data_IF_075418859241
#
_entry.id   IF_075418859241
#
_cell.length_a   1.000
_cell.length_b   1.000
_cell.length_c   1.000
_cell.angle_alpha   90.00
_cell.angle_beta   90.00
_cell.angle_gamma   90.00
#
_symmetry.space_group_name_H-M   'P 1'
#
loop_
_entity.id
_entity.type
_entity.pdbx_description
1 polymer ?
#
# COMPACT_ATOMS: atom_id res chain seq x y z
N UNK A 1 -1.73 -34.37 48.18
CA UNK A 1 -1.27 -33.43 47.72
C UNK A 1 -2.14 -32.04 47.43
N UNK A 2 -2.03 -30.97 47.69
CA UNK A 2 -2.36 -29.47 47.42
C UNK A 2 -1.90 -29.28 45.85
N UNK A 3 -2.61 -29.16 45.11
CA UNK A 3 -2.69 -28.62 43.78
C UNK A 3 -2.39 -26.89 44.24
N UNK A 4 -1.50 -26.30 43.41
CA UNK A 4 -1.22 -25.10 43.44
C UNK A 4 -2.40 -24.17 42.73
N UNK A 5 -3.07 -22.79 43.15
CA UNK A 5 -3.88 -22.03 42.24
C UNK A 5 -3.48 -21.80 40.78
N UNK A 6 -3.97 -22.03 40.19
CA UNK A 6 -3.17 -21.78 38.74
C UNK A 6 -3.25 -19.90 38.45
N UNK A 7 -2.05 -19.94 37.93
CA UNK A 7 -1.43 -18.39 37.59
C UNK A 7 -2.48 -17.15 37.05
N UNK A 8 -2.27 -16.19 37.53
CA UNK A 8 -3.49 -15.38 37.43
C UNK A 8 -3.10 -15.03 35.40
N UNK A 9 -4.83 -15.29 34.92
CA UNK A 9 -5.22 -15.02 33.89
C UNK A 9 -3.78 -13.46 33.28
N UNK A 10 -2.96 -13.66 32.25
CA UNK A 10 -2.40 -12.58 31.90
C UNK A 10 -3.41 -11.86 30.75
N UNK A 11 -3.57 -10.90 31.31
CA UNK A 11 -4.80 -10.15 30.35
C UNK A 11 -3.80 -9.82 29.43
N UNK A 12 -3.49 -10.22 27.94
CA UNK A 12 -3.27 -9.44 27.14
C UNK A 12 -3.52 -7.87 26.86
N UNK A 13 -3.11 -6.61 26.26
CA UNK A 13 -3.38 -5.42 26.19
C UNK A 13 -4.77 -5.88 25.04
N UNK A 14 -5.71 -5.35 24.67
CA UNK A 14 -6.44 -5.42 23.53
C UNK A 14 -5.81 -4.18 22.08
N UNK A 15 -5.31 -5.57 21.41
CA UNK A 15 -4.57 -5.04 20.09
C UNK A 15 -6.03 -4.38 19.09
N UNK A 16 -5.78 -2.53 19.03
CA UNK A 16 -6.61 -1.75 17.99
C UNK A 16 -6.75 -2.88 16.71
N UNK A 17 -8.21 -3.33 16.49
CA UNK A 17 -8.23 -4.43 15.05
C UNK A 17 -7.58 -4.00 13.99
N UNK A 18 -7.24 -2.00 13.62
CA UNK A 18 -7.23 -1.31 12.87
C UNK A 18 -5.46 -0.73 13.30
N UNK A 19 -5.34 -1.20 14.33
CA UNK A 19 -3.87 -0.54 15.01
C UNK A 19 -2.55 -0.72 13.60
N UNK A 20 -2.71 -1.88 12.33
CA UNK A 20 -1.70 -2.13 11.48
C UNK A 20 -1.78 -1.52 10.59
N UNK A 21 -3.11 -0.78 10.19
CA UNK A 21 -3.68 0.22 8.90
C UNK A 21 -3.00 1.06 9.17
N UNK A 22 -3.30 1.87 10.70
CA UNK A 22 -3.31 3.09 11.47
C UNK A 22 -1.81 3.25 11.24
N UNK A 23 -0.81 2.30 11.62
CA UNK A 23 1.26 2.56 11.37
C UNK A 23 0.98 2.65 10.18
N UNK A 24 0.55 2.06 9.34
CA UNK A 24 0.91 2.13 7.54
C UNK A 24 0.38 3.45 7.34
N UNK A 25 -0.80 4.11 7.35
CA UNK A 25 -1.40 5.59 7.19
C UNK A 25 -0.09 6.54 7.79
N UNK A 26 0.22 6.24 9.28
CA UNK A 26 1.22 7.29 10.10
C UNK A 26 2.43 7.41 9.59
N UNK A 27 2.56 6.23 8.90
CA UNK A 27 4.23 6.14 8.17
C UNK A 27 3.96 6.37 6.66
N UNK A 28 3.15 6.29 5.78
CA UNK A 28 2.79 7.11 4.36
C UNK A 28 3.01 8.76 5.04
N UNK A 29 2.24 9.23 5.85
CA UNK A 29 2.39 10.81 6.00
C UNK A 29 3.44 11.09 6.34
N UNK A 30 4.74 10.52 7.17
CA UNK A 30 5.85 10.19 8.10
C UNK A 30 6.49 10.35 6.94
N UNK A 31 6.39 9.33 5.67
CA UNK A 31 7.67 9.17 4.18
C UNK A 31 7.34 10.67 3.40
N UNK A 32 6.14 11.19 3.30
CA UNK A 32 5.66 12.25 2.57
C UNK A 32 6.03 13.77 3.24
N UNK A 33 5.67 13.58 4.33
CA UNK A 33 6.88 15.29 4.95
C UNK A 33 8.26 14.90 5.09
N UNK A 34 8.99 13.70 5.16
CA UNK A 34 10.55 14.09 5.15
C UNK A 34 10.41 14.24 3.72
N UNK A 35 9.79 13.41 2.66
CA UNK A 35 10.44 13.64 0.83
C UNK A 35 10.87 15.49 0.90
N UNK A 36 9.74 16.01 1.74
CA UNK A 36 9.55 17.29 1.33
C UNK A 36 10.34 18.35 2.11
N UNK A 37 11.15 17.71 3.59
CA UNK A 37 11.98 18.13 3.94
C UNK A 37 13.83 18.11 3.18
N UNK A 38 13.58 16.91 2.74
CA UNK A 38 14.42 16.63 1.67
C UNK A 38 14.89 17.42 0.49
N UNK A 39 13.82 17.33 0.10
CA UNK A 39 13.34 18.27 -1.28
C UNK A 39 13.98 19.39 -1.31
N UNK A 40 13.49 20.38 -0.18
CA UNK A 40 13.59 21.53 0.46
C UNK A 40 15.20 21.75 0.58
N UNK A 41 15.79 21.29 1.44
CA UNK A 41 17.13 20.96 1.42
C UNK A 41 17.70 20.54 0.10
N UNK A 42 17.77 19.85 -0.78
CA UNK A 42 18.19 19.83 -1.73
C UNK A 42 18.26 20.52 -2.83
N UNK A 43 17.19 21.37 -2.71
CA UNK A 43 16.95 22.79 -3.87
C UNK A 43 17.68 23.70 -3.01
N UNK A 44 17.98 23.84 -1.44
CA UNK A 44 18.64 25.11 -1.23
C UNK A 44 20.29 24.98 -1.09
N UNK A 45 20.55 23.42 -1.55
CA UNK A 45 22.41 23.11 -1.88
C UNK A 45 22.07 23.22 -3.19
N UNK A 46 21.48 23.35 -4.11
CA UNK A 46 21.66 23.05 -5.41
C UNK A 46 22.20 24.12 -6.19
N UNK A 47 23.35 24.61 -5.33
CA UNK A 47 24.37 25.19 -5.74
C UNK A 47 25.81 24.76 -6.21
N UNK A 48 26.07 24.58 -7.44
CA UNK A 48 27.00 23.69 -8.13
C UNK A 48 27.28 23.03 -7.84
N UNK A 49 26.59 21.44 -7.62
CA UNK A 49 27.11 20.15 -7.47
C UNK A 49 26.76 19.73 -9.37
N UNK A 50 28.49 19.59 -9.90
CA UNK A 50 28.26 18.68 -11.32
C UNK A 50 28.16 16.79 -10.88
N UNK A 51 27.22 16.11 -10.71
CA UNK A 51 27.03 14.91 -10.38
C UNK A 51 27.49 13.89 -11.75
N UNK A 52 28.29 12.82 -11.53
CA UNK A 52 28.63 11.86 -12.75
C UNK A 52 27.54 11.34 -13.39
N UNK A 53 27.61 10.98 -14.38
CA UNK A 53 26.40 10.24 -15.56
C UNK A 53 26.15 9.20 -14.71
N UNK A 54 24.94 8.65 -14.53
CA UNK A 54 24.22 7.60 -14.57
C UNK A 54 24.11 6.75 -12.86
N UNK A 55 25.11 7.53 -11.68
CA UNK A 55 24.37 7.44 -10.65
C UNK A 55 23.26 8.42 -10.41
N UNK A 56 22.13 6.90 -9.60
CA UNK A 56 20.29 7.60 -9.27
C UNK A 56 20.67 8.84 -8.21
N UNK A 57 20.09 10.03 -8.82
CA UNK A 57 20.56 11.16 -8.34
C UNK A 57 19.15 11.33 -6.63
N UNK A 58 19.78 12.04 -6.05
CA UNK A 58 18.87 12.62 -4.73
C UNK A 58 17.24 12.61 -5.18
N UNK A 59 17.02 13.28 -6.40
CA UNK A 59 16.20 13.19 -7.12
C UNK A 59 15.03 11.73 -7.25
N UNK A 60 15.69 11.24 -7.68
CA UNK A 60 15.04 9.66 -8.19
C UNK A 60 14.91 9.04 -6.77
N UNK A 61 15.91 9.16 -5.61
CA UNK A 61 15.48 8.40 -4.34
C UNK A 61 14.34 9.18 -3.98
N UNK A 62 14.14 10.46 -4.02
CA UNK A 62 13.47 11.22 -3.67
C UNK A 62 11.71 11.05 -4.19
N UNK A 63 12.03 10.34 -5.50
CA UNK A 63 11.03 9.67 -6.49
C UNK A 63 10.26 8.63 -5.83
N UNK A 64 11.08 7.31 -5.22
CA UNK A 64 10.76 6.55 -5.11
C UNK A 64 10.18 6.26 -3.74
N UNK A 65 10.32 7.41 -3.00
CA UNK A 65 9.67 7.25 -1.32
C UNK A 65 8.30 8.04 -1.46
N UNK A 66 7.95 8.21 -2.69
CA UNK A 66 6.58 8.54 -3.08
C UNK A 66 5.94 7.65 -3.71
N UNK A 67 6.07 6.49 -3.96
CA UNK A 67 5.57 5.11 -4.61
C UNK A 67 5.33 4.60 -3.76
N UNK A 68 5.88 4.40 -2.42
CA UNK A 68 5.56 3.48 -1.31
C UNK A 68 3.72 3.70 -0.59
N UNK A 69 3.95 5.20 -0.34
CA UNK A 69 2.64 6.06 0.35
C UNK A 69 1.33 5.90 -0.85
N UNK A 70 1.96 6.14 -2.46
CA UNK A 70 0.82 6.22 -3.28
C UNK A 70 0.34 4.45 -3.90
N UNK A 71 1.05 3.43 -3.53
CA UNK A 71 0.78 2.28 -3.34
C UNK A 71 -0.26 1.75 -2.61
N UNK A 72 0.10 2.26 -1.24
CA UNK A 72 -0.96 2.08 -0.16
C UNK A 72 -2.38 2.67 -0.45
N UNK A 73 -1.97 4.10 -0.97
CA UNK A 73 -3.15 4.48 -0.86
C UNK A 73 -4.33 4.41 -2.50
N UNK A 74 -3.32 3.61 -3.65
CA UNK A 74 -4.19 3.15 -4.36
C UNK A 74 -5.25 1.63 -3.99
N UNK A 75 -4.06 0.97 -3.07
CA UNK A 75 -4.74 -0.06 -2.28
C UNK A 75 -6.30 -0.15 -1.76
N UNK A 76 -6.04 1.16 -0.56
CA UNK A 76 -7.09 1.49 -0.02
C UNK A 76 -8.18 2.40 -0.66
N UNK A 77 -8.29 2.47 -1.67
CA UNK A 77 -8.94 3.03 -3.28
C UNK A 77 -9.92 2.05 -3.80
N UNK A 78 -8.77 1.26 -3.89
CA UNK A 78 -9.26 -0.22 -4.87
C UNK A 78 -10.28 -0.87 -3.64
N UNK A 79 -9.83 -0.85 -2.41
CA UNK A 79 -10.42 -1.41 -1.19
C UNK A 79 -12.00 -0.52 -0.69
N UNK A 80 -12.00 0.81 -1.51
CA UNK A 80 -13.46 1.50 -1.77
C UNK A 80 -13.02 2.14 -0.28
N UNK A 81 -12.49 2.80 0.05
CA UNK A 81 -12.55 3.49 1.21
C UNK A 81 -12.61 4.63 1.15
N UNK A 82 -12.09 5.73 0.25
CA UNK A 82 -12.48 6.67 -0.31
C UNK A 82 -14.10 6.85 -1.20
N UNK A 83 -14.48 6.02 -1.88
CA UNK A 83 -15.66 6.33 -1.98
C UNK A 83 -16.99 6.04 -1.06
N UNK A 84 -16.44 4.72 -0.27
CA UNK A 84 -17.51 4.60 0.98
C UNK A 84 -17.49 6.06 2.24
N UNK A 85 -16.27 6.12 2.22
CA UNK A 85 -16.54 7.75 2.80
C UNK A 85 -16.91 9.00 2.16
N UNK A 86 -17.27 9.28 0.92
CA UNK A 86 -17.59 10.08 -0.02
C UNK A 86 -19.34 10.28 0.09
N UNK A 87 -19.38 8.45 -0.05
CA UNK A 87 -21.13 7.96 -0.26
C UNK A 87 -21.73 8.37 0.91
N UNK A 88 -21.14 8.08 2.32
CA UNK A 88 -21.87 8.07 3.55
C UNK A 88 -21.60 9.77 4.26
N UNK A 89 -20.45 10.61 3.86
CA UNK A 89 -20.58 11.87 4.28
C UNK A 89 -21.97 12.50 3.17
N UNK A 90 -21.96 11.90 1.78
CA UNK A 90 -23.62 12.52 1.37
C UNK A 90 -24.27 11.98 1.82
N UNK A 91 -25.08 10.87 2.33
CA UNK A 91 -25.68 10.67 2.44
C UNK A 91 -26.25 11.49 4.22
N UNK A 92 -25.22 11.74 5.21
CA UNK A 92 -25.39 12.34 6.45
C UNK A 92 -25.78 14.04 5.57
N UNK A 93 -25.15 14.33 4.89
CA UNK A 93 -24.89 15.82 4.30
C UNK A 93 -26.74 15.76 3.63
N UNK A 94 -27.10 14.60 2.87
CA UNK A 94 -28.53 14.83 2.79
C UNK A 94 -29.49 15.12 3.73
N UNK A 95 -29.43 14.48 5.19
CA UNK A 95 -30.19 14.15 5.76
C UNK A 95 -30.78 12.68 6.20
N UNK A 96 -30.31 11.85 5.39
CA UNK A 96 -30.94 10.38 5.25
C UNK A 96 -30.45 10.05 6.34
N UNK A 97 -29.33 10.13 7.05
CA UNK A 97 -28.89 9.48 8.77
C UNK A 97 -28.89 10.60 9.29
N UNK A 98 -30.43 9.94 10.07
CA UNK A 98 -30.65 10.82 11.37
C UNK A 98 -30.25 10.80 12.41
N UNK A 99 -29.70 9.45 13.18
CA UNK A 99 -29.18 9.42 14.06
C UNK A 99 -27.87 10.45 14.63
N UNK A 100 -28.04 10.55 15.91
CA UNK A 100 -27.03 11.76 16.70
C UNK A 100 -25.44 11.00 16.49
N UNK A 101 -24.82 11.97 15.42
CA UNK A 101 -23.77 11.09 15.58
C UNK A 101 -22.25 12.10 16.60
N UNK A 102 -22.58 13.00 17.26
CA UNK A 102 -22.05 13.44 17.83
C UNK A 102 -20.69 14.15 17.44
N UNK A 103 -19.05 14.53 17.95
CA UNK A 103 -18.58 14.94 17.36
C UNK A 103 -17.71 14.36 15.83
N UNK A 104 -18.49 13.77 15.08
CA UNK A 104 -18.08 12.86 13.82
C UNK A 104 -18.96 13.33 13.02
N UNK A 105 -19.95 13.94 13.34
CA UNK A 105 -20.69 14.83 12.40
C UNK A 105 -20.03 16.18 11.72
N UNK A 106 -19.62 16.30 12.72
CA UNK A 106 -18.66 17.71 12.34
C UNK A 106 -17.66 17.19 11.21
N UNK A 107 -16.64 16.18 11.66
CA UNK A 107 -15.63 15.57 10.92
C UNK A 107 -16.17 14.93 9.29
N UNK A 108 -17.75 14.41 9.17
CA UNK A 108 -18.33 14.60 7.82
C UNK A 108 -19.07 15.91 7.12
N UNK A 109 -19.12 16.53 7.92
CA UNK A 109 -19.47 17.57 7.14
C UNK A 109 -18.38 18.61 7.17
N UNK A 110 -17.33 18.59 6.85
CA UNK A 110 -15.48 18.79 6.85
C UNK A 110 -15.62 18.13 5.61
N UNK A 111 -15.44 16.86 5.56
CA UNK A 111 -15.13 15.81 4.34
C UNK A 111 -15.85 16.04 3.28
N UNK A 112 -16.89 16.69 3.07
CA UNK A 112 -18.43 16.51 2.72
C UNK A 112 -18.15 17.92 1.69
N UNK A 113 -17.87 19.37 2.62
CA UNK A 113 -17.95 20.59 2.30
C UNK A 113 -16.16 20.66 1.08
N UNK A 114 -14.81 20.06 1.49
CA UNK A 114 -13.97 19.65 1.12
C UNK A 114 -13.91 18.82 -0.51
N UNK A 115 -15.19 18.37 -0.89
CA UNK A 115 -15.05 17.72 -1.66
C UNK A 115 -14.58 18.09 -3.13
N UNK A 116 -15.20 19.11 -3.60
CA UNK A 116 -14.56 20.14 -4.92
C UNK A 116 -13.19 20.56 -4.59
N UNK A 117 -13.11 20.45 -3.83
CA UNK A 117 -11.34 21.15 -3.39
C UNK A 117 -10.03 19.96 -4.16
N UNK A 118 -10.85 18.78 -3.44
CA UNK A 118 -9.75 17.59 -3.53
C UNK A 118 -9.77 16.34 -5.11
N UNK A 119 -8.71 16.13 -5.41
CA UNK A 119 -8.67 15.34 -6.11
C UNK A 119 -9.87 14.21 -6.92
N UNK A 120 -11.05 14.30 -7.85
CA UNK A 120 -11.80 13.39 -7.78
C UNK A 120 -11.31 11.61 -8.47
N UNK A 121 -12.47 10.87 -8.08
CA UNK A 121 -11.81 9.60 -8.50
C UNK A 121 -11.26 9.63 -9.92
N UNK A 122 -11.52 9.86 -11.04
CA UNK A 122 -11.19 9.87 -12.56
C UNK A 122 -9.73 10.08 -12.25
N UNK A 123 -9.20 11.42 -11.51
CA UNK A 123 -7.79 11.83 -11.39
C UNK A 123 -7.06 11.16 -10.87
N UNK A 124 -7.48 10.50 -9.82
CA UNK A 124 -7.08 9.53 -8.60
C UNK A 124 -6.47 8.43 -9.55
N UNK A 125 -7.47 7.80 -10.32
CA UNK A 125 -7.26 6.41 -11.32
C UNK A 125 -6.67 6.63 -12.32
N UNK A 126 -6.51 8.00 -13.03
CA UNK A 126 -5.12 8.46 -13.88
C UNK A 126 -3.94 8.42 -13.05
N UNK A 127 -3.96 9.33 -12.27
CA UNK A 127 -2.36 9.09 -11.56
C UNK A 127 -2.17 7.40 -10.96
N UNK A 128 -2.99 6.40 -10.33
CA UNK A 128 -2.21 5.26 -9.99
C UNK A 128 -2.48 4.76 -11.09
N UNK A 129 -2.95 4.80 -12.54
CA UNK A 129 -2.79 3.86 -13.52
C UNK A 129 -1.30 4.45 -14.47
N UNK A 130 -1.32 5.05 -14.12
CA UNK A 130 0.58 6.26 -14.63
C UNK A 130 1.34 5.67 -14.14
N UNK A 131 0.99 5.49 -12.66
CA UNK A 131 2.45 5.17 -11.58
C UNK A 131 2.26 3.66 -11.56
N UNK A 132 1.35 2.78 -11.88
CA UNK A 132 1.34 1.41 -11.80
C UNK A 132 1.51 0.69 -12.67
N UNK A 133 0.47 0.93 -13.80
CA UNK A 133 0.21 0.16 -14.86
C UNK A 133 0.25 -1.25 -14.74
N UNK A 134 -0.74 -1.85 -13.86
CA UNK A 134 -1.31 -2.64 -12.89
C UNK A 134 -0.51 -4.23 -13.27
N UNK A 135 -0.32 -4.71 -14.57
CA UNK A 135 -0.16 -5.75 -15.25
C UNK A 135 1.36 -5.48 -15.05
N UNK A 136 2.24 -4.93 -15.57
CA UNK A 136 3.51 -4.67 -15.28
C UNK A 136 4.63 -4.63 -14.01
N UNK A 137 3.47 -3.83 -13.34
CA UNK A 137 4.10 -3.82 -11.83
C UNK A 137 3.92 -4.32 -11.09
N UNK A 138 2.47 -5.35 -11.21
CA UNK A 138 2.58 -6.63 -10.25
C UNK A 138 3.37 -7.74 -10.78
N UNK A 139 3.84 -7.75 -11.83
CA UNK A 139 4.87 -8.93 -12.56
C UNK A 139 6.54 -8.46 -11.94
N UNK A 140 6.86 -6.85 -11.55
CA UNK A 140 8.05 -6.65 -11.26
C UNK A 140 7.70 -6.74 -9.62
N UNK A 141 6.89 -6.66 -8.94
CA UNK A 141 6.49 -6.64 -7.46
C UNK A 141 6.76 -8.11 -6.88
N UNK A 142 6.32 -8.88 -8.16
CA UNK A 142 6.37 -10.35 -7.65
C UNK A 142 7.48 -11.02 -7.64
N UNK A 143 8.11 -10.50 -8.66
CA UNK A 143 9.95 -11.16 -8.98
C UNK A 143 10.19 -10.67 -7.87
N UNK A 144 10.50 -9.19 -7.46
CA UNK A 144 11.54 -8.70 -6.14
C UNK A 144 11.04 -9.10 -5.26
N UNK A 145 9.44 -9.48 -4.16
CA UNK A 145 9.15 -10.41 -3.38
C UNK A 145 9.62 -11.61 -3.66
N UNK A 146 9.49 -12.71 -4.50
CA UNK A 146 9.97 -13.63 -3.73
C UNK A 146 11.72 -14.13 -4.49
N UNK A 147 12.41 -12.84 -4.78
CA UNK A 147 13.55 -13.01 -4.59
C UNK A 147 13.83 -12.66 -3.46
N UNK A 148 13.10 -11.57 -2.67
CA UNK A 148 13.54 -11.11 -1.27
C UNK A 148 13.24 -12.08 -0.18
N UNK A 149 11.98 -12.92 -0.35
CA UNK A 149 11.62 -14.45 0.03
C UNK A 149 12.97 -15.53 0.00
N UNK A 150 12.83 -15.52 -1.11
CA UNK A 150 14.50 -16.44 -1.41
C UNK A 150 15.56 -15.96 -0.64
N UNK A 151 15.99 -15.21 -0.70
CA UNK A 151 17.27 -14.88 0.21
C UNK A 151 16.88 -14.63 1.36
N UNK A 152 15.67 -15.03 2.12
CA UNK A 152 15.46 -15.55 3.62
C UNK A 152 15.96 -17.14 3.83
N UNK A 153 15.68 -17.63 2.65
CA UNK A 153 15.71 -18.91 3.12
C UNK A 153 17.21 -19.73 2.71
N UNK A 154 18.32 -18.91 1.90
CA UNK A 154 19.51 -19.05 1.61
C UNK A 154 20.04 -17.67 1.32
N UNK A 155 21.61 -17.97 1.30
CA UNK A 155 22.67 -17.23 0.94
C UNK A 155 23.31 -17.55 -0.12
N UNK A 156 22.95 -18.23 -1.12
CA UNK A 156 23.74 -18.34 -2.69
C UNK A 156 23.41 -17.26 -3.37
N UNK A 157 24.78 -17.07 -4.49
CA UNK A 157 25.20 -15.95 -4.84
C UNK A 157 24.15 -15.61 -6.19
N UNK A 158 23.45 -17.11 -6.63
CA UNK A 158 22.04 -17.12 -7.38
C UNK A 158 21.10 -16.10 -6.87
N UNK A 159 20.51 -16.14 -5.39
CA UNK A 159 19.84 -15.41 -4.64
C UNK A 159 20.00 -13.62 -5.22
N UNK A 160 20.98 -13.68 -4.74
CA UNK A 160 21.77 -12.39 -4.30
C UNK A 160 21.59 -11.63 -5.55
N UNK A 161 22.26 -12.22 -6.83
CA UNK A 161 22.00 -12.14 -7.74
C UNK A 161 20.55 -11.39 -8.62
N UNK A 162 19.47 -12.40 -7.98
CA UNK A 162 17.85 -12.44 -8.55
C UNK A 162 17.85 -11.34 -7.71
N UNK A 163 17.90 -10.60 -6.26
CA UNK A 163 17.50 -9.83 -5.34
C UNK A 163 18.03 -8.66 -6.39
N UNK A 164 19.15 -8.63 -6.80
CA UNK A 164 19.79 -7.59 -7.12
C UNK A 164 19.32 -6.82 -8.53
N UNK A 165 18.48 -7.87 -9.66
CA UNK A 165 17.72 -7.47 -10.66
C UNK A 165 16.35 -7.63 -10.18
N UNK A 166 15.80 -7.97 -9.52
CA UNK A 166 14.44 -7.99 -9.03
C UNK A 166 14.25 -6.14 -8.39
N UNK A 167 14.66 -6.00 -7.44
CA UNK A 167 15.07 -4.71 -6.70
C UNK A 167 15.59 -3.77 -8.14
N UNK A 168 16.66 -3.68 -8.78
CA UNK A 168 16.80 -2.59 -10.02
C UNK A 168 15.48 -2.62 -10.69
N UNK A 169 15.08 -3.74 -11.28
CA UNK A 169 13.78 -3.69 -12.38
C UNK A 169 12.78 -2.67 -11.94
N UNK A 170 12.38 -3.16 -10.79
CA UNK A 170 10.95 -2.64 -9.88
C UNK A 170 11.56 -0.56 -9.47
N UNK A 171 12.39 -0.84 -9.01
CA UNK A 171 13.51 0.49 -9.12
C UNK A 171 13.05 1.48 -9.99
N UNK A 172 13.78 1.36 -11.10
CA UNK A 172 14.08 1.98 -12.33
C UNK A 172 12.21 2.27 -13.12
N UNK A 173 11.60 1.25 -13.32
CA UNK A 173 10.21 1.26 -13.60
C UNK A 173 9.58 2.26 -12.91
N UNK A 174 9.64 2.49 -11.23
CA UNK A 174 8.90 3.38 -10.56
C UNK A 174 9.62 4.72 -10.31
N UNK A 175 10.92 5.03 -10.61
CA UNK A 175 11.93 6.14 -10.71
C UNK A 175 11.10 7.08 -12.07
N UNK A 176 11.14 5.85 -13.21
CA UNK A 176 10.76 6.73 -14.34
C UNK A 176 9.02 7.31 -14.56
N UNK A 177 8.29 6.88 -13.47
CA UNK A 177 6.66 6.86 -13.52
C UNK A 177 6.56 8.14 -12.33
N UNK A 178 6.82 7.80 -11.17
CA UNK A 178 7.20 8.39 -9.95
C UNK A 178 7.35 10.16 -10.26
N UNK A 179 6.70 11.12 -10.84
CA UNK A 179 6.84 12.49 -10.69
C UNK A 179 6.58 13.25 -9.99
N UNK A 180 6.83 14.55 -9.69
CA UNK A 180 6.18 15.62 -9.07
C UNK A 180 4.62 15.40 -8.82
N UNK A 181 4.35 15.21 -9.49
CA UNK A 181 2.67 15.67 -9.68
C UNK A 181 2.43 14.56 -8.86
N UNK A 182 2.58 13.05 -9.17
CA UNK A 182 2.60 11.90 -8.10
C UNK A 182 2.51 12.21 -6.98
N UNK A 183 3.88 12.51 -6.38
CA UNK A 183 4.02 12.72 -5.66
C UNK A 183 3.41 13.79 -4.50
N UNK A 184 2.83 14.97 -4.99
CA UNK A 184 1.71 15.89 -4.72
C UNK A 184 0.57 15.21 -4.75
N UNK A 185 0.10 14.33 -5.03
CA UNK A 185 -1.09 13.74 -5.23
C UNK A 185 -0.73 12.74 -4.24
N UNK A 186 -0.10 11.89 -4.35
CA UNK A 186 0.12 11.13 -2.88
C UNK A 186 -0.32 11.65 -1.75
N UNK A 187 0.37 13.10 -1.68
CA UNK A 187 -0.09 13.39 0.05
C UNK A 187 -1.27 14.03 0.15
N UNK A 188 -2.07 14.33 -0.75
CA UNK A 188 -3.48 14.75 -0.62
C UNK A 188 -4.23 13.49 -0.51
N UNK A 189 -3.98 12.43 -1.45
CA UNK A 189 -4.87 11.20 -1.39
C UNK A 189 -4.81 10.45 0.11
N UNK A 190 -3.56 10.69 0.55
CA UNK A 190 -3.04 10.14 1.63
C UNK A 190 -3.86 11.08 2.95
N UNK A 191 -3.68 12.03 3.49
CA UNK A 191 -4.33 12.97 4.31
C UNK A 191 -6.49 13.19 3.89
N UNK A 192 -6.78 12.76 2.64
CA UNK A 192 -7.74 12.53 2.37
C UNK A 192 -8.44 11.03 3.59
N UNK A 193 -7.38 10.09 3.05
CA UNK A 193 -7.39 8.35 3.30
C UNK A 193 -7.20 8.80 5.09
N UNK A 194 -6.22 9.67 5.04
CA UNK A 194 -6.51 9.60 7.47
C UNK A 194 -8.08 10.57 7.39
N UNK A 195 -8.63 11.39 6.67
CA UNK A 195 -9.91 12.24 7.08
C UNK A 195 -10.89 11.01 7.35
N UNK A 196 -11.26 10.17 6.34
CA UNK A 196 -11.96 9.39 6.18
C UNK A 196 -12.01 8.17 6.98
N UNK A 197 -10.68 7.48 6.91
CA UNK A 197 -10.63 6.25 8.29
C UNK A 197 -10.89 6.95 9.67
N UNK A 198 -10.44 7.89 9.61
CA UNK A 198 -10.92 9.03 11.30
C UNK A 198 -12.79 8.66 11.41
N UNK A 199 -13.25 8.99 10.98
CA UNK A 199 -14.77 8.92 10.90
C UNK A 199 -15.25 7.42 10.30
N UNK A 200 -14.53 6.63 9.73
CA UNK A 200 -15.31 5.06 9.25
C UNK A 200 -14.89 4.50 10.49
N UNK A 201 -14.02 4.42 11.04
CA UNK A 201 -13.77 3.51 12.26
C UNK A 201 -14.67 4.22 14.00
N UNK A 202 -15.00 5.52 13.51
CA UNK A 202 -15.99 5.26 14.28
C UNK A 202 -17.24 4.55 14.79
N UNK A 203 -17.56 4.06 16.15
CA UNK A 203 -18.59 3.36 16.53
C UNK A 203 -20.25 3.67 16.40
N UNK A 204 -20.24 4.92 16.45
CA UNK A 204 -21.57 5.45 16.46
C UNK A 204 -22.24 5.35 15.35
N UNK A 205 -20.93 6.11 14.07
CA UNK A 205 -21.30 5.65 12.50
C UNK A 205 -21.53 4.68 12.07
N UNK A 206 -20.61 3.34 12.60
CA UNK A 206 -20.95 1.88 12.05
C UNK A 206 -22.36 1.70 12.86
N UNK A 207 -22.41 1.55 13.49
CA UNK A 207 -23.90 1.78 14.63
C UNK A 207 -24.91 1.91 13.60
N UNK A 208 -25.06 3.51 13.28
CA UNK A 208 -25.88 4.17 12.72
C UNK A 208 -26.35 3.08 11.47
N UNK A 209 -25.11 2.44 10.69
CA UNK A 209 -25.21 1.87 9.36
C UNK A 209 -25.76 -0.04 9.72
N UNK A 210 -25.78 -0.22 11.19
CA UNK A 210 -25.82 -1.48 11.61
C UNK A 210 -25.03 -2.67 11.36
N UNK A 211 -23.46 -1.82 11.38
CA UNK A 211 -22.83 -2.76 11.18
C UNK A 211 -21.59 -2.83 12.89
N UNK A 212 -20.84 -3.62 12.26
CA UNK A 212 -19.92 -3.72 13.43
C UNK A 212 -18.29 -3.97 13.53
N UNK A 213 -17.63 -3.44 12.18
CA UNK A 213 -16.99 -2.51 11.81
C UNK A 213 -16.09 -1.67 10.48
N UNK A 214 -15.23 -1.61 10.43
CA UNK A 214 -14.89 -0.81 9.23
C UNK A 214 -15.17 -1.64 7.64
N UNK A 215 -14.76 -2.63 7.82
CA UNK A 215 -14.67 -3.02 6.44
C UNK A 215 -16.20 -3.29 6.59
N UNK A 216 -16.84 -4.09 7.12
CA UNK A 216 -18.13 -3.94 7.00
C UNK A 216 -19.16 -3.25 6.79
N UNK A 217 -18.75 -1.90 6.89
CA UNK A 217 -19.40 -0.33 6.51
C UNK A 217 -19.07 0.00 5.50
N UNK A 218 -18.04 -0.49 5.35
CA UNK A 218 -17.26 -0.22 3.49
C UNK A 218 -17.96 -0.90 2.75
N UNK A 219 -17.76 -1.78 3.15
CA UNK A 219 -18.86 -3.13 1.69
C UNK A 219 -20.34 -2.58 1.94
N UNK A 220 -20.86 -2.04 3.19
CA UNK A 220 -22.03 -1.57 2.81
C UNK A 220 -22.48 -0.68 2.56
N UNK A 221 -21.77 0.29 2.40
CA UNK A 221 -21.81 1.20 0.90
C UNK A 221 -21.55 0.86 -0.15
N UNK A 222 -21.04 -0.06 -0.39
CA UNK A 222 -20.65 -0.23 -2.01
C UNK A 222 -21.30 -1.80 -2.10
N UNK A 223 -22.05 -1.45 -2.59
CA UNK A 223 -23.34 -2.33 -3.36
C UNK A 223 -22.92 -3.66 -4.28
N UNK A 224 -22.73 -4.48 -3.55
CA UNK A 224 -22.50 -5.98 -3.92
C UNK A 224 -20.67 -6.54 -4.14
N UNK A 225 -19.91 -5.85 -3.18
CA UNK A 225 -18.66 -5.39 -3.46
C UNK A 225 -18.07 -6.29 -1.66
N UNK A 226 -18.35 -7.15 -1.07
CA UNK A 226 -18.27 -7.35 0.24
C UNK A 226 -16.70 -8.40 0.49
N UNK A 227 -16.70 -8.88 0.06
CA UNK A 227 -15.01 -9.65 -0.08
C UNK A 227 -13.38 -9.00 -0.41
N UNK A 228 -12.84 -9.72 0.25
CA UNK A 228 -11.54 -9.53 0.07
C UNK A 228 -10.91 -7.92 -0.09
N UNK A 229 -12.08 -6.86 0.75
CA UNK A 229 -11.19 -5.61 0.85
C UNK A 229 -10.64 -5.58 1.68
N UNK A 230 -10.76 -6.04 3.14
CA UNK A 230 -9.69 -6.37 3.98
C UNK A 230 -8.16 -6.47 3.64
N UNK A 231 -8.11 -7.99 2.58
CA UNK A 231 -7.35 -8.49 2.28
C UNK A 231 -6.21 -7.16 0.91
N UNK A 232 -7.04 -6.78 0.04
CA UNK A 232 -6.74 -5.55 -0.35
C UNK A 232 -6.04 -4.86 0.48
N UNK A 233 -6.30 -4.18 1.38
CA UNK A 233 -5.63 -3.23 2.57
C UNK A 233 -4.44 -3.47 2.49
N UNK A 234 -4.32 -4.80 3.22
CA UNK A 234 -3.25 -5.71 3.89
C UNK A 234 -1.99 -6.08 2.79
N UNK A 235 -2.80 -6.32 1.83
CA UNK A 235 -1.35 -6.16 0.43
C UNK A 235 -0.64 -4.87 0.28
N UNK A 236 -2.01 -3.51 0.06
CA UNK A 236 -0.67 -2.30 0.13
C UNK A 236 -0.29 -1.96 1.02
N UNK A 237 -0.57 -2.56 2.70
CA UNK A 237 0.18 -2.29 3.58
C UNK A 237 1.68 -2.96 3.22
N UNK A 238 1.45 -4.09 3.27
CA UNK A 238 2.56 -5.76 2.52
C UNK A 238 3.47 -4.21 1.64
N UNK A 239 2.75 -3.98 0.55
CA UNK A 239 4.06 -3.68 -0.62
C UNK A 239 4.26 -2.43 -0.38
N UNK A 240 3.56 -1.36 0.39
CA UNK A 240 4.39 -0.28 1.10
C UNK A 240 5.64 -0.13 1.80
N UNK A 241 5.87 -1.43 2.56
CA UNK A 241 6.84 -1.86 3.55
C UNK A 241 7.66 -2.51 2.29
N UNK A 242 7.79 -2.94 1.48
CA UNK A 242 8.70 -3.17 0.04
C UNK A 242 9.01 -2.55 -0.55
N UNK A 243 8.32 -1.65 -1.11
CA UNK A 243 8.94 -0.26 -1.53
C UNK A 243 9.68 1.10 -0.80
N UNK A 244 9.11 0.97 0.44
CA UNK A 244 9.84 1.66 1.71
C UNK A 244 11.08 1.00 1.29
N UNK A 245 11.29 0.01 1.91
CA UNK A 245 12.75 -0.60 1.65
C UNK A 245 13.80 -0.79 0.57
N UNK A 246 12.57 -0.88 -0.52
CA UNK A 246 13.59 -0.30 -2.28
C UNK A 246 14.09 1.06 -2.01
N UNK A 247 13.16 2.13 -1.59
CA UNK A 247 14.12 3.41 -1.57
C UNK A 247 14.58 3.40 -0.60
N UNK A 248 14.91 2.95 0.50
CA UNK A 248 16.36 2.82 1.74
C UNK A 248 17.41 2.65 1.18
N UNK A 249 17.43 1.49 -0.83
CA UNK A 249 18.48 0.76 -1.01
C UNK A 249 19.52 1.51 -1.44
N UNK A 250 20.96 1.65 -1.58
CA UNK A 250 21.64 2.59 -2.00
C UNK A 250 21.78 1.89 -3.47
N UNK A 251 22.16 2.72 -4.27
CA UNK A 251 22.28 2.20 -5.70
C UNK A 251 23.39 1.19 -6.40
N UNK A 252 24.57 1.38 -5.48
CA UNK A 252 25.39 0.73 -5.81
C UNK A 252 26.04 -0.26 -4.49
N UNK A 253 25.23 -0.57 -4.00
CA UNK A 253 26.08 -1.01 -2.49
C UNK A 253 24.79 -2.72 -2.99
N UNK A 254 26.20 -4.03 -2.38
CA UNK A 254 25.45 -4.90 -2.59
C UNK A 254 24.71 -5.22 -1.78
N UNK A 255 23.00 -5.75 -2.03
CA UNK A 255 21.73 -6.08 -1.43
C UNK A 255 22.09 -7.73 -0.74
N UNK A 256 21.96 -7.32 0.62
CA UNK A 256 22.11 -8.20 1.32
C UNK A 256 21.08 -8.70 2.84
N UNK A 257 20.04 -9.07 2.79
CA UNK A 257 19.29 -9.48 3.75
C UNK A 257 20.05 -10.55 5.07
N UNK A 258 20.03 -10.12 6.32
CA UNK A 258 20.28 -10.66 7.21
C UNK A 258 19.21 -11.09 8.25
N UNK A 259 18.54 -11.89 8.11
CA UNK A 259 17.53 -12.28 9.48
C UNK A 259 17.33 -12.02 10.93
N UNK A 260 18.93 -11.74 11.27
CA UNK A 260 19.46 -11.29 12.39
C UNK A 260 19.15 -9.90 12.95
N UNK A 261 18.91 -9.21 11.46
CA UNK A 261 18.17 -7.47 11.50
C UNK A 261 16.98 -7.82 11.45
N UNK A 262 15.94 -6.97 12.55
CA UNK A 262 14.68 -6.26 12.61
C UNK A 262 14.45 -6.33 11.22
N UNK A 263 14.84 -4.99 10.84
CA UNK A 263 13.95 -4.62 9.02
C UNK A 263 14.46 -5.42 8.01
N UNK A 264 15.05 -6.15 7.69
CA UNK A 264 15.11 -7.18 7.13
C UNK A 264 13.82 -8.46 7.22
N UNK A 265 14.07 -8.72 8.65
CA UNK A 265 12.82 -9.35 8.97
C UNK A 265 11.63 -9.53 8.43
N UNK A 266 11.48 -8.00 8.78
CA UNK A 266 10.51 -6.82 8.65
C UNK A 266 9.97 -6.80 7.11
N UNK A 267 10.96 -6.81 6.14
CA UNK A 267 10.91 -6.66 4.26
C UNK A 267 10.65 -8.01 4.23
N UNK A 268 11.27 -9.01 4.71
CA UNK A 268 11.18 -10.37 4.17
C UNK A 268 9.39 -11.11 4.72
N UNK A 269 9.05 -11.01 5.68
CA UNK A 269 7.47 -10.83 5.97
C UNK A 269 6.18 -9.95 5.14
N UNK A 270 6.43 -9.09 4.78
CA UNK A 270 5.67 -7.88 4.24
C UNK A 270 5.83 -8.67 3.15
N UNK A 271 7.15 -8.89 2.53
CA UNK A 271 6.96 -9.61 0.61
C UNK A 271 6.32 -11.07 0.79
N UNK A 272 6.44 -11.88 1.95
CA UNK A 272 5.44 -12.70 2.08
C UNK A 272 4.47 -12.90 2.21
N UNK A 273 3.68 -11.97 3.06
CA UNK A 273 2.61 -11.11 3.12
C UNK A 273 2.00 -10.40 1.45
N UNK A 274 2.15 -10.02 0.64
CA UNK A 274 2.51 -9.29 -0.40
C UNK A 274 2.06 -10.76 -1.42
N UNK A 275 2.83 -11.89 -1.38
CA UNK A 275 2.40 -12.86 -2.16
C UNK A 275 1.46 -13.71 -1.70
N UNK A 276 1.34 -13.73 -0.64
CA UNK A 276 0.21 -14.50 -0.06
C UNK A 276 -1.33 -13.59 -0.14
N UNK A 277 -1.25 -12.46 -0.37
CA UNK A 277 -2.43 -12.26 -1.26
C UNK A 277 -2.84 -11.71 -2.25
N UNK A 278 -1.76 -11.88 -3.10
CA UNK A 278 -2.38 -12.76 -4.72
C UNK A 278 -3.52 -13.28 -4.85
N UNK A 279 -4.46 -13.35 -5.41
CA UNK A 279 -5.22 -14.45 -5.87
C UNK A 279 -4.65 -15.69 -6.09
N UNK A 280 -4.67 -16.74 -5.55
CA UNK A 280 -4.14 -17.77 -6.73
C UNK A 280 -4.74 -17.99 -7.94
N UNK A 281 -3.62 -17.73 -8.67
CA UNK A 281 -3.88 -17.49 -10.45
C UNK A 281 -4.77 -18.86 -10.49
N UNK A 282 -6.02 -18.83 -11.16
CA UNK A 282 -7.04 -19.80 -11.36
C UNK A 282 -6.09 -20.64 -12.49
N UNK A 283 -5.49 -22.08 -11.64
CA UNK A 283 -5.23 -22.89 -12.08
C UNK A 283 -5.62 -22.99 -13.62
N UNK A 284 -4.35 -23.49 -14.46
CA UNK A 284 -4.58 -24.37 -15.79
C UNK A 284 -5.21 -23.14 -16.82
N UNK A 285 -4.66 -22.82 -17.49
CA UNK A 285 -5.14 -22.19 -19.02
C UNK A 285 -4.01 -22.44 -19.92
N UNK A 286 -2.85 -23.72 -19.46
CA UNK A 286 -2.55 -23.75 -20.83
C UNK A 286 -3.17 -25.09 -21.48
N UNK A 287 -3.94 -24.80 -22.28
CA UNK A 287 -4.47 -25.59 -23.12
C UNK A 287 -2.99 -26.34 -23.90
N UNK A 288 -2.41 -27.24 -23.59
CA UNK A 288 -1.57 -27.83 -24.62
C UNK A 288 -1.97 -27.25 -26.03
N UNK A 289 -0.95 -27.40 -26.69
CA UNK A 289 -0.98 -27.20 -27.98
C UNK A 289 -1.51 -28.93 -29.03
N UNK A 290 -2.67 -28.76 -29.26
CA UNK A 290 -3.20 -29.58 -29.75
C UNK A 290 -1.93 -30.17 -30.95
N UNK A 291 -1.89 -31.05 -30.80
CA UNK A 291 -1.37 -32.08 -31.63
C UNK A 291 -1.51 -31.82 -33.16
N UNK A 292 -1.18 -31.29 -34.05
CA UNK A 292 -0.96 -31.69 -35.39
C UNK A 292 -0.95 -32.46 -35.90
N UNK A 293 -1.91 -33.41 -36.22
CA UNK A 293 -1.20 -35.19 -37.06
C UNK A 293 -1.35 -34.46 -38.51
N UNK A 294 -0.22 -34.41 -39.03
CA UNK A 294 0.03 -34.96 -40.25
C UNK A 294 0.05 -36.19 -40.83
N UNK A 295 -1.05 -36.06 -41.04
CA UNK A 295 -1.63 -37.73 -42.51
C UNK A 295 -1.00 -36.97 -43.77
N UNK A 296 0.41 -37.43 -43.78
CA UNK A 296 1.31 -37.99 -44.96
C UNK A 296 0.30 -38.78 -45.97
N UNK A 297 0.44 -38.31 -47.21
CA UNK A 297 0.11 -38.53 -48.44
C UNK A 297 0.91 -40.10 -48.58
N UNK A 298 -0.05 -41.09 -48.98
CA UNK A 298 0.15 -42.01 -50.09
C UNK A 298 -0.90 -42.65 -50.72
#
# INVERSE_FOLDING_TARGET
MRLHAPPADLRLPHCHPHAPLLHALALARATLAQREHTLAQALAELGDIDLPPGAPTALDRAQLQAAAPLYFASALESAGVLPAAEQIAGLFASGAVTQPLGPVAQMLNAFWRGRRERLQREERDAIFRRVFEAPQFERLMRVCCTAIVAAADGQDLREDVALGIGVQDLGEFLALRTDAMAAMAAREIVDNLNAALGFLRDRRLQAAFGVDGLWPLVAAAQAGRASGLQAQAERGRAGQSVLLWLAAQPPAAPLQLDPAQAQDVAVMTAAQRWLASLPAAAADTVAAPASVSLLAAA
#
